data_IF_072677729006
#
_entry.id   IF_072677729006
#
_cell.length_a   1.000
_cell.length_b   1.000
_cell.length_c   1.000
_cell.angle_alpha   90.00
_cell.angle_beta   90.00
_cell.angle_gamma   90.00
#
_symmetry.space_group_name_H-M   'P 1'
#
loop_
_entity.id
_entity.type
_entity.pdbx_description
1 polymer ?
#
# COMPACT_ATOMS: atom_id res chain seq x y z
N UNK A 1 20.59 -2.39 -12.58
CA UNK A 1 19.46 -4.03 -12.76
C UNK A 1 18.78 -3.67 -11.48
N UNK A 2 17.66 -3.57 -11.46
CA UNK A 2 16.79 -3.91 -10.39
C UNK A 2 16.66 -4.78 -9.30
N UNK A 3 17.27 -4.97 -8.10
CA UNK A 3 17.34 -6.27 -7.19
C UNK A 3 15.68 -6.01 -6.25
N UNK A 4 15.07 -7.14 -7.14
CA UNK A 4 14.18 -7.57 -6.41
C UNK A 4 13.58 -7.72 -4.53
N UNK A 5 13.11 -7.43 -4.12
CA UNK A 5 13.04 -7.90 -2.69
C UNK A 5 11.93 -8.18 -2.53
N UNK A 6 11.74 -8.97 -1.47
CA UNK A 6 10.74 -10.04 -0.02
C UNK A 6 9.18 -9.08 -0.79
N UNK A 7 9.20 -8.04 -0.67
CA UNK A 7 7.91 -7.53 -1.05
C UNK A 7 7.64 -7.29 -2.10
N UNK A 8 8.29 -7.37 -3.65
CA UNK A 8 8.65 -7.21 -4.36
C UNK A 8 7.57 -8.54 -4.67
N UNK A 9 8.60 -9.66 -4.66
CA UNK A 9 8.07 -10.64 -5.32
C UNK A 9 6.63 -11.23 -4.74
N UNK A 10 6.00 -11.00 -3.11
CA UNK A 10 4.71 -11.24 -2.60
C UNK A 10 3.38 -10.41 -3.23
N UNK A 11 4.20 -9.14 -3.90
CA UNK A 11 2.97 -7.89 -3.98
C UNK A 11 3.00 -9.18 -5.64
N UNK A 12 3.76 -9.61 -6.37
CA UNK A 12 4.08 -10.09 -7.83
C UNK A 12 2.86 -11.61 -7.70
N UNK A 13 2.78 -11.88 -6.71
CA UNK A 13 2.06 -12.75 -6.45
C UNK A 13 0.72 -11.89 -6.67
N UNK A 14 0.41 -12.02 -5.28
CA UNK A 14 -0.74 -10.75 -4.98
C UNK A 14 -1.47 -10.17 -6.73
N UNK A 15 -0.73 -9.53 -6.97
CA UNK A 15 -0.81 -8.43 -8.63
C UNK A 15 -1.51 -9.18 -9.42
N UNK A 16 -1.00 -10.73 -9.91
CA UNK A 16 -1.26 -11.38 -10.88
C UNK A 16 -2.79 -12.40 -10.43
N UNK A 17 -2.83 -12.29 -9.50
CA UNK A 17 -4.27 -12.97 -8.88
C UNK A 17 -5.02 -12.08 -9.44
N UNK A 18 -5.00 -10.85 -9.17
CA UNK A 18 -6.03 -9.68 -9.31
C UNK A 18 -5.73 -9.15 -10.83
N UNK A 19 -4.81 -9.78 -11.84
CA UNK A 19 -5.58 -9.90 -13.51
C UNK A 19 -4.24 -9.11 -13.71
N UNK A 20 -3.52 -7.92 -12.89
CA UNK A 20 -1.80 -7.39 -13.77
C UNK A 20 -1.15 -7.72 -14.08
N UNK A 21 -0.30 -7.52 -15.36
CA UNK A 21 0.34 -7.90 -15.66
C UNK A 21 1.74 -7.00 -15.58
N UNK A 22 3.10 -7.49 -15.24
CA UNK A 22 4.21 -6.75 -15.40
C UNK A 22 4.67 -5.83 -16.78
N UNK A 23 4.60 -4.71 -16.66
CA UNK A 23 5.00 -4.08 -18.10
C UNK A 23 5.79 -2.98 -17.70
N UNK A 24 7.52 -4.13 -17.72
CA UNK A 24 9.07 -4.03 -17.45
C UNK A 24 9.61 -2.50 -18.19
N UNK A 25 9.20 -2.33 -18.92
CA UNK A 25 9.51 -0.70 -20.01
C UNK A 25 8.60 0.02 -19.88
N UNK A 26 7.86 0.23 -19.18
CA UNK A 26 6.82 1.24 -18.93
C UNK A 26 7.42 1.89 -17.93
N UNK A 27 7.56 3.65 -18.19
CA UNK A 27 8.19 4.31 -17.72
C UNK A 27 7.14 5.45 -16.99
N UNK A 28 6.18 5.26 -16.85
CA UNK A 28 4.95 6.02 -16.45
C UNK A 28 5.37 6.93 -15.39
N UNK A 29 5.87 6.30 -14.22
CA UNK A 29 6.45 6.60 -12.85
C UNK A 29 8.03 6.91 -12.41
N UNK A 30 8.24 6.86 -13.59
CA UNK A 30 10.09 6.97 -13.63
C UNK A 30 11.27 5.69 -14.33
N UNK A 31 12.38 6.04 -14.18
CA UNK A 31 13.24 5.06 -14.68
C UNK A 31 13.18 3.68 -13.78
N UNK A 32 12.78 3.83 -12.81
CA UNK A 32 13.41 3.08 -11.29
C UNK A 32 11.83 2.41 -11.14
N UNK A 33 12.27 1.04 -10.62
CA UNK A 33 10.80 0.01 -10.34
C UNK A 33 10.18 -0.68 -11.20
N UNK A 34 9.05 -1.37 -11.05
CA UNK A 34 8.22 -2.07 -11.75
C UNK A 34 7.10 -1.62 -11.80
N UNK A 35 6.51 -1.34 -13.27
CA UNK A 35 5.20 -0.93 -13.44
C UNK A 35 4.53 -2.36 -13.45
N UNK A 36 2.83 -2.24 -13.57
CA UNK A 36 2.33 -3.93 -13.63
C UNK A 36 0.98 -2.75 -13.78
N UNK A 37 0.17 -3.22 -15.45
CA UNK A 37 -0.76 -2.82 -15.81
C UNK A 37 -2.19 -3.86 -15.28
N UNK A 38 -3.00 -3.42 -15.19
CA UNK A 38 -4.73 -4.14 -14.90
C UNK A 38 -4.56 -4.66 -16.63
N UNK A 39 -4.48 -5.96 -16.45
CA UNK A 39 -5.01 -6.46 -18.22
C UNK A 39 -5.93 -6.77 -17.97
N UNK A 40 -6.97 -7.03 -19.04
CA UNK A 40 -8.36 -8.11 -18.78
C UNK A 40 -9.11 -7.13 -18.65
N UNK A 41 -10.91 -7.84 -18.60
CA UNK A 41 -12.01 -7.51 -18.36
C UNK A 41 -12.44 -6.63 -17.09
N UNK A 42 -11.79 -7.08 -16.34
CA UNK A 42 -11.54 -6.60 -14.61
C UNK A 42 -11.64 -5.22 -14.32
N UNK A 43 -10.89 -4.40 -14.70
CA UNK A 43 -10.18 -3.43 -14.55
C UNK A 43 -9.26 -2.83 -15.60
N UNK A 44 -8.58 -1.33 -15.14
CA UNK A 44 -7.85 -0.58 -16.01
C UNK A 44 -6.94 0.79 -14.87
N UNK A 45 -5.56 0.68 -15.69
CA UNK A 45 -5.16 1.24 -14.72
C UNK A 45 -3.43 0.58 -14.64
N UNK A 46 -2.94 1.06 -13.58
CA UNK A 46 -1.67 1.47 -13.46
C UNK A 46 -1.33 0.79 -11.97
N UNK A 47 -0.05 0.14 -11.94
CA UNK A 47 0.17 -0.18 -10.37
C UNK A 47 1.98 -0.32 -10.49
N UNK A 48 2.66 0.32 -9.86
CA UNK A 48 3.71 0.69 -9.26
C UNK A 48 4.44 0.37 -7.61
N UNK A 49 5.67 0.10 -8.03
CA UNK A 49 6.69 -0.20 -6.91
C UNK A 49 7.89 -0.40 -6.76
N UNK A 50 8.59 0.52 -5.85
CA UNK A 50 10.25 0.55 -6.10
C UNK A 50 10.57 0.00 -4.75
N UNK A 51 11.02 -1.06 -4.73
CA UNK A 51 12.12 -1.93 -3.44
C UNK A 51 13.46 -1.03 -3.47
N UNK A 52 13.81 -0.42 -1.88
CA UNK A 52 15.16 -0.45 -1.91
C UNK A 52 15.76 -1.53 -0.81
N UNK A 53 16.87 -2.79 -1.54
CA UNK A 53 16.92 -4.06 -0.64
C UNK A 53 15.61 -4.57 -0.28
N UNK A 54 15.82 -5.05 1.28
CA UNK A 54 15.05 -5.74 2.16
C UNK A 54 14.77 -4.55 3.23
N UNK A 55 14.87 -3.38 2.68
CA UNK A 55 14.81 -1.97 3.63
C UNK A 55 13.08 -1.71 3.48
N UNK A 56 12.75 -1.25 2.57
CA UNK A 56 11.40 -0.37 2.20
C UNK A 56 10.88 -0.86 0.85
N UNK A 57 9.28 -0.62 0.86
CA UNK A 57 9.26 -0.66 -0.72
C UNK A 57 7.86 0.78 -0.64
N UNK A 58 8.23 1.78 -1.66
CA UNK A 58 7.41 2.42 -2.29
C UNK A 58 6.43 1.92 -3.08
N UNK A 59 5.28 2.91 -3.35
CA UNK A 59 3.79 2.06 -4.14
C UNK A 59 3.21 3.46 -4.82
N UNK A 60 2.78 3.05 -6.08
CA UNK A 60 1.74 4.17 -6.32
C UNK A 60 0.86 3.43 -6.89
N UNK A 61 -0.63 3.42 -6.45
CA UNK A 61 -2.15 2.87 -7.22
C UNK A 61 -2.29 4.02 -8.04
N UNK A 62 -2.99 3.45 -9.55
CA UNK A 62 -3.32 4.14 -10.27
C UNK A 62 -4.24 3.51 -11.17
N UNK A 63 -5.24 2.77 -10.57
CA UNK A 63 -5.98 2.10 -11.39
C UNK A 63 -7.50 1.94 -10.67
N UNK A 64 -8.51 1.38 -11.21
CA UNK A 64 -9.83 0.88 -10.87
C UNK A 64 -10.31 -0.43 -11.74
N UNK A 65 -11.37 -1.24 -10.88
CA UNK A 65 -12.06 -2.29 -11.34
C UNK A 65 -13.28 -1.97 -11.42
N UNK A 66 -13.53 -2.70 -12.91
CA UNK A 66 -15.21 -2.49 -13.24
C UNK A 66 -15.84 -3.44 -12.33
N UNK A 67 -15.89 -4.14 -11.87
CA UNK A 67 -17.26 -4.67 -10.86
C UNK A 67 -16.32 -4.57 -9.74
N UNK A 68 -16.97 -4.98 -8.30
CA UNK A 68 -16.35 -4.92 -7.15
C UNK A 68 -16.11 -6.22 -6.87
N UNK A 69 -14.89 -5.88 -6.48
CA UNK A 69 -13.89 -6.79 -5.87
C UNK A 69 -13.33 -7.09 -4.67
N UNK A 70 -13.20 -7.93 -4.32
CA UNK A 70 -13.16 -8.93 -2.80
C UNK A 70 -11.58 -9.11 -2.90
N UNK A 71 -10.73 -8.38 -2.58
CA UNK A 71 -9.48 -8.51 -2.29
C UNK A 71 -8.79 -9.33 -0.76
N UNK A 72 -7.93 -10.40 -0.95
CA UNK A 72 -7.75 -11.19 0.39
C UNK A 72 -6.06 -11.46 0.03
N UNK A 73 -4.91 -10.37 0.84
CA UNK A 73 -3.65 -10.93 0.89
C UNK A 73 -3.12 -10.97 2.58
N UNK A 74 -2.36 -12.17 2.11
CA UNK A 74 -1.62 -12.26 3.33
C UNK A 74 -0.26 -11.41 2.93
N UNK A 75 -0.12 -10.29 3.71
CA UNK A 75 1.07 -9.36 3.51
C UNK A 75 2.05 -10.01 4.34
N UNK A 76 3.41 -10.22 4.17
CA UNK A 76 4.52 -10.18 5.35
C UNK A 76 4.55 -8.97 6.33
N UNK A 77 5.19 -9.63 7.70
CA UNK A 77 5.09 -8.19 8.28
C UNK A 77 6.03 -7.51 7.83
N UNK A 78 5.34 -5.46 8.12
CA UNK A 78 5.49 -4.74 7.52
C UNK A 78 4.72 -3.80 8.24
N UNK A 79 5.48 -2.20 8.16
CA UNK A 79 4.38 -1.31 8.31
C UNK A 79 4.36 -0.11 6.94
N UNK A 80 2.96 -0.47 6.77
CA UNK A 80 2.45 0.66 5.95
C UNK A 80 1.91 1.43 6.28
N UNK A 81 2.11 2.79 5.16
CA UNK A 81 1.52 4.18 5.65
C UNK A 81 0.97 4.35 3.89
N UNK A 82 0.01 5.10 3.46
CA UNK A 82 -0.72 4.82 2.57
C UNK A 82 -1.67 6.12 2.38
N UNK A 83 -1.19 7.10 1.29
CA UNK A 83 -2.23 8.09 1.23
C UNK A 83 -3.04 7.47 0.04
N UNK A 84 -4.34 8.06 -0.08
CA UNK A 84 -4.97 7.64 -0.59
C UNK A 84 -6.17 9.47 -1.07
N UNK A 85 -5.58 9.45 -2.47
CA UNK A 85 -6.32 10.87 -3.09
C UNK A 85 -7.86 10.36 -3.48
N UNK A 86 -7.63 9.50 -4.09
CA UNK A 86 -9.11 8.58 -4.23
C UNK A 86 -9.08 6.83 -3.86
N UNK A 87 -10.13 6.23 -3.22
CA UNK A 87 -10.35 5.25 -2.92
C UNK A 87 -11.91 5.27 -2.51
N UNK A 88 -12.65 4.09 -2.71
CA UNK A 88 -14.18 3.66 -2.19
C UNK A 88 -13.98 1.87 -1.40
N UNK A 89 -14.35 1.77 -0.43
CA UNK A 89 -14.48 0.43 -0.11
C UNK A 89 -15.08 0.19 1.07
N UNK A 90 -14.38 -1.21 1.98
CA UNK A 90 -14.77 -1.50 2.88
C UNK A 90 -13.72 -2.83 3.41
N UNK A 91 -12.87 -2.27 4.88
CA UNK A 91 -12.09 -3.37 5.03
C UNK A 91 -13.01 -4.31 6.27
N UNK A 92 -12.68 -5.63 6.39
CA UNK A 92 -13.62 -6.20 7.31
C UNK A 92 -12.34 -6.70 8.10
N UNK A 93 -11.16 -6.64 8.96
CA UNK A 93 -10.70 -6.85 9.65
C UNK A 93 -9.57 -5.65 10.45
N UNK A 94 -9.23 -4.33 10.87
CA UNK A 94 -10.53 -4.01 12.05
C UNK A 94 -11.80 -3.31 10.50
N UNK A 95 -13.03 -3.31 10.74
CA UNK A 95 -14.13 -3.34 10.01
C UNK A 95 -13.97 -1.67 10.11
N UNK A 96 -13.49 -0.87 9.05
CA UNK A 96 -13.55 0.30 8.73
C UNK A 96 -13.85 0.86 6.93
N UNK A 97 -14.26 1.82 7.06
CA UNK A 97 -14.62 2.45 5.54
C UNK A 97 -13.11 2.75 4.87
N UNK A 98 -13.01 2.82 3.56
CA UNK A 98 -12.15 3.07 2.77
C UNK A 98 -12.82 4.35 1.82
N UNK A 99 -12.09 5.61 3.05
CA UNK A 99 -12.40 6.85 2.07
C UNK A 99 -11.64 7.51 1.43
N UNK A 100 -11.66 8.31 0.24
CA UNK A 100 -10.99 9.46 -0.52
C UNK A 100 -10.60 10.17 0.74
N UNK A 101 -9.00 11.01 0.32
CA UNK A 101 -8.29 11.81 0.69
C UNK A 101 -7.91 11.54 2.22
N UNK A 102 -7.78 10.23 2.80
CA UNK A 102 -7.49 10.02 4.24
C UNK A 102 -5.62 9.42 3.84
N UNK A 103 -5.36 9.13 5.23
CA UNK A 103 -4.15 8.49 5.21
C UNK A 103 -4.27 7.26 5.97
N UNK A 104 -3.75 5.83 5.82
CA UNK A 104 -4.21 4.65 6.33
C UNK A 104 -2.87 4.25 6.93
N UNK A 105 -2.77 3.71 7.96
CA UNK A 105 -1.69 2.87 8.54
C UNK A 105 -2.09 1.13 8.31
N UNK A 106 -1.29 0.08 8.19
CA UNK A 106 -1.37 -1.01 8.50
C UNK A 106 -0.02 -1.66 8.54
N UNK A 107 -0.32 -2.62 9.62
CA UNK A 107 0.82 -3.34 10.02
C UNK A 107 0.13 -5.00 9.17
N UNK A 108 1.24 -5.71 8.48
CA UNK A 108 1.52 -6.68 7.75
C UNK A 108 1.73 -8.11 8.74
N UNK A 109 1.59 -9.00 8.27
CA UNK A 109 2.13 -10.19 8.58
C UNK A 109 0.86 -10.51 10.25
N UNK A 110 0.37 -9.96 10.64
CA UNK A 110 -0.95 -10.82 11.44
C UNK A 110 -2.06 -11.25 10.97
N UNK A 111 -2.51 -10.60 10.31
CA UNK A 111 -3.82 -11.16 9.97
C UNK A 111 -4.09 -10.84 8.57
N UNK A 112 -4.33 -11.93 7.80
CA UNK A 112 -5.08 -11.32 6.04
C UNK A 112 -5.67 -10.47 6.23
N UNK A 113 -5.26 -9.06 4.93
CA UNK A 113 -6.04 -8.31 4.91
C UNK A 113 -7.18 -8.57 3.91
N UNK A 114 -8.27 -8.24 4.19
CA UNK A 114 -9.54 -8.27 3.72
C UNK A 114 -9.91 -7.24 3.20
N UNK A 115 -10.62 -6.15 1.97
CA UNK A 115 -11.37 -5.50 1.83
C UNK A 115 -12.22 -5.93 0.62
N UNK A 116 -13.78 -5.34 0.46
CA UNK A 116 -14.25 -5.08 -0.59
C UNK A 116 -13.83 -3.86 -0.83
N UNK A 117 -13.62 -3.50 -2.27
CA UNK A 117 -13.48 -2.48 -3.16
C UNK A 117 -14.51 -2.21 -4.22
N UNK A 118 -15.00 -1.24 -4.50
CA UNK A 118 -15.76 -0.29 -5.08
C UNK A 118 -15.63 -0.60 -6.46
N UNK A 119 -16.25 -1.01 -7.26
CA UNK A 119 -16.08 -0.87 -8.79
C UNK A 119 -15.93 0.64 -9.42
N UNK A 120 -15.36 1.15 -10.27
CA UNK A 120 -15.19 2.31 -11.05
C UNK A 120 -15.15 3.49 -10.15
N UNK A 121 -14.68 3.02 -9.13
CA UNK A 121 -13.95 4.30 -8.33
C UNK A 121 -12.75 4.26 -8.55
N UNK A 122 -11.93 5.08 -8.99
CA UNK A 122 -10.08 5.01 -9.17
C UNK A 122 -9.53 4.81 -7.64
N UNK A 123 -9.00 4.48 -7.72
CA UNK A 123 -7.56 3.86 -6.10
C UNK A 123 -6.78 4.58 -6.76
N UNK A 124 -6.46 5.37 -6.22
CA UNK A 124 -5.15 6.81 -6.39
C UNK A 124 -4.53 6.74 -5.13
N UNK A 125 -3.17 6.66 -4.62
CA UNK A 125 -2.34 6.91 -3.56
C UNK A 125 -0.98 6.50 -4.18
N UNK A 126 -0.32 6.47 -2.64
CA UNK A 126 1.19 6.35 -2.71
C UNK A 126 1.28 6.31 -1.17
N UNK A 127 2.29 5.30 -1.41
CA UNK A 127 2.68 4.82 0.26
C UNK A 127 3.97 4.04 0.23
N UNK A 128 4.16 3.94 0.99
CA UNK A 128 5.63 3.08 1.91
C UNK A 128 4.98 1.95 2.37
N UNK A 129 6.06 0.90 2.34
CA UNK A 129 5.93 -0.22 3.13
C UNK A 129 7.62 -0.14 3.94
N UNK A 130 7.57 -0.73 4.98
CA UNK A 130 9.23 -0.68 5.78
C UNK A 130 9.09 -1.93 6.24
N UNK A 131 10.09 -2.52 6.31
CA UNK A 131 10.04 -4.01 6.61
C UNK A 131 11.09 -3.75 8.04
N UNK A 132 10.66 -5.51 9.00
CA UNK A 132 11.30 -5.67 9.59
C UNK A 132 12.91 -5.04 10.08
N UNK A 133 13.58 -5.59 8.99
CA UNK A 133 15.15 -5.44 9.08
C UNK A 133 15.23 -3.46 8.82
N UNK A 134 14.44 -3.00 8.62
CA UNK A 134 14.60 -1.11 8.58
C UNK A 134 13.78 -0.92 10.31
N UNK A 135 12.83 -1.24 10.34
CA UNK A 135 12.43 -0.18 11.84
C UNK A 135 13.13 -1.19 12.92
N UNK A 136 13.68 -2.30 12.98
CA UNK A 136 13.92 -3.16 14.04
C UNK A 136 16.15 -3.01 14.36
N UNK A 137 16.14 -2.91 12.76
CA UNK A 137 17.70 -2.68 12.90
C UNK A 137 18.37 -1.24 12.49
N UNK A 138 17.95 -0.45 11.29
CA UNK A 138 18.05 1.14 11.30
C UNK A 138 17.32 1.50 12.06
N UNK A 139 16.14 1.98 11.98
CA UNK A 139 15.66 3.03 13.33
C UNK A 139 15.55 2.65 14.62
N UNK A 140 15.84 1.50 14.87
CA UNK A 140 15.97 1.74 16.75
C UNK A 140 17.85 1.60 16.66
N UNK A 141 18.67 1.26 16.15
CA UNK A 141 19.87 2.21 15.92
C UNK A 141 20.14 3.78 15.85
N UNK A 142 19.74 4.19 14.82
CA UNK A 142 19.26 5.96 14.69
C UNK A 142 18.94 6.62 16.24
N UNK A 143 17.62 6.22 16.56
CA UNK A 143 16.81 6.47 17.41
C UNK A 143 16.27 5.57 18.55
N UNK A 144 17.37 5.24 19.32
CA UNK A 144 17.10 4.55 20.34
C UNK A 144 15.94 4.70 21.64
N UNK A 145 16.22 5.64 21.94
CA UNK A 145 15.27 6.45 23.27
C UNK A 145 13.84 6.59 22.48
N UNK A 146 13.68 7.31 21.52
CA UNK A 146 12.28 7.53 20.41
C UNK A 146 11.64 6.30 20.24
N UNK A 147 11.95 5.40 19.51
CA UNK A 147 12.11 3.93 19.14
C UNK A 147 10.66 2.90 19.24
N UNK A 148 10.66 2.89 20.89
CA UNK A 148 10.12 2.10 21.09
C UNK A 148 8.70 3.06 21.41
N UNK A 149 8.48 4.33 21.53
CA UNK A 149 7.35 4.77 21.96
C UNK A 149 6.20 5.57 20.54
N UNK A 150 7.78 5.65 19.12
CA UNK A 150 7.13 5.87 17.68
C UNK A 150 6.43 4.72 17.61
N UNK A 151 7.08 3.25 17.82
CA UNK A 151 6.39 1.74 17.16
C UNK A 151 5.02 1.91 17.90
N UNK A 152 5.38 1.80 19.63
CA UNK A 152 4.06 1.81 20.13
C UNK A 152 3.02 2.32 19.25
N UNK A 153 3.30 3.67 19.26
CA UNK A 153 2.56 5.01 18.43
C UNK A 153 1.78 4.67 17.01
N UNK A 154 2.84 3.58 16.52
CA UNK A 154 2.58 3.61 14.81
C UNK A 154 1.39 2.33 14.67
N UNK A 155 1.50 0.70 16.23
CA UNK A 155 0.81 0.06 16.59
C UNK A 155 -0.47 0.17 16.71
N UNK A 156 -0.81 1.39 17.57
CA UNK A 156 -2.07 2.17 17.84
C UNK A 156 -2.28 2.73 16.80
N UNK A 157 -1.88 3.30 15.56
CA UNK A 157 -2.48 3.98 14.51
C UNK A 157 -3.53 3.02 13.79
N UNK A 158 -3.13 1.46 13.81
CA UNK A 158 -3.54 0.50 12.95
C UNK A 158 -5.06 -0.01 13.50
N UNK A 159 -5.67 0.86 14.42
CA UNK A 159 -7.11 1.25 14.87
C UNK A 159 -7.55 1.84 14.56
N UNK A 160 -6.77 3.48 13.73
CA UNK A 160 -7.68 4.67 13.52
C UNK A 160 -7.21 5.23 11.94
N UNK A 161 -8.30 5.32 11.49
CA UNK A 161 -8.21 6.00 9.94
C UNK A 161 -8.09 7.82 10.59
N UNK A 162 -6.75 7.76 9.98
CA UNK A 162 -6.57 9.49 10.32
C UNK A 162 -7.39 10.62 8.83
N UNK A 163 -8.28 10.97 9.16
CA UNK A 163 -9.08 11.38 8.24
C UNK A 163 -8.19 12.62 8.35
N UNK A 164 -7.49 12.94 7.09
CA UNK A 164 -7.10 14.77 6.84
C UNK A 164 -8.19 15.24 6.08
N UNK A 165 -8.89 15.84 6.86
CA UNK A 165 -10.15 16.90 6.45
C UNK A 165 -9.26 17.75 6.40
N UNK A 166 -8.75 18.30 4.85
CA UNK A 166 -8.14 19.84 4.59
C UNK A 166 -9.46 20.73 5.18
N UNK A 167 -9.34 21.11 6.21
CA UNK A 167 -10.75 22.36 6.11
C UNK A 167 -9.89 23.63 5.19
N UNK A 168 -9.55 23.30 4.34
CA UNK A 168 -9.45 24.88 3.41
C UNK A 168 -9.62 24.67 2.34
N UNK A 169 -11.31 24.62 2.74
CA UNK A 169 -11.98 25.56 1.49
C UNK A 169 -13.29 26.26 1.86
N UNK A 170 -12.70 27.60 2.39
CA UNK A 170 -13.86 28.83 2.74
C UNK A 170 -13.30 29.33 3.18
N UNK A 171 -12.73 30.35 2.71
CA UNK A 171 -12.57 31.59 2.19
C UNK A 171 -12.53 32.58 1.00
#
# INVERSE_FOLDING_TARGET
MYSCNVLDEQYAGAMAEHGFVPEPDNRRYGSMGLCWRQAGPGGSGYFWTYGQQDLYMLKIHDFYFHEDQLLEFCWPESLSVTWYESISGEEFSPCRRLVSGCVKSFIGGREPYRALIHRRVPIVSIGIEITPAYYQDYLRRQFSEEFQSLLESFQSLDQTCLLYTSDAADD
#
